data_IF_033813859384
#
_entry.id   IF_033813859384
#
_cell.length_a   1.000
_cell.length_b   1.000
_cell.length_c   1.000
_cell.angle_alpha   90.00
_cell.angle_beta   90.00
_cell.angle_gamma   90.00
#
_symmetry.space_group_name_H-M   'P 1'
#
loop_
_entity.id
_entity.type
_entity.pdbx_description
1 polymer ?
#
# COMPACT_ATOMS: atom_id res chain seq x y z
N UNK A 1 -2.63 -6.14 -16.76
CA UNK A 1 -3.39 -5.95 -16.55
C UNK A 1 -3.95 -4.74 -16.79
N UNK A 2 -5.34 -4.71 -17.35
CA UNK A 2 -6.10 -3.27 -17.61
C UNK A 2 -6.47 -2.60 -16.24
N UNK A 3 -5.53 -1.88 -15.43
CA UNK A 3 -5.68 -1.40 -14.12
C UNK A 3 -6.66 0.07 -14.32
N UNK A 4 -7.57 0.20 -14.14
CA UNK A 4 -8.47 1.43 -14.37
C UNK A 4 -8.91 2.68 -13.07
N UNK A 5 -9.13 3.97 -13.48
CA UNK A 5 -9.34 4.85 -12.03
C UNK A 5 -10.21 4.29 -11.07
N UNK A 6 -11.43 3.49 -12.42
CA UNK A 6 -12.91 3.04 -11.45
C UNK A 6 -12.66 1.88 -10.56
N UNK A 7 -11.63 1.18 -10.52
CA UNK A 7 -11.43 0.26 -9.64
C UNK A 7 -10.78 0.62 -8.56
N UNK A 8 -10.41 1.89 -8.15
CA UNK A 8 -10.19 2.58 -6.50
C UNK A 8 -11.19 3.89 -6.45
N UNK A 9 -12.49 3.45 -6.13
CA UNK A 9 -13.22 4.37 -5.76
C UNK A 9 -13.31 5.77 -4.76
N UNK A 10 -12.39 4.60 -3.59
CA UNK A 10 -11.77 5.09 -2.46
C UNK A 10 -10.32 5.72 -2.88
N UNK A 11 -9.94 6.08 -3.45
CA UNK A 11 -8.24 6.73 -4.11
C UNK A 11 -8.23 8.20 -3.48
N UNK A 12 -7.24 8.60 -2.85
CA UNK A 12 -7.82 10.13 -2.55
C UNK A 12 -7.50 11.02 -3.81
N UNK A 13 -8.11 12.10 -3.76
CA UNK A 13 -7.90 13.04 -5.18
C UNK A 13 -6.82 13.47 -6.13
N UNK A 14 -5.56 13.24 -5.12
CA UNK A 14 -4.17 13.21 -5.69
C UNK A 14 -3.78 12.10 -5.96
N UNK A 15 -4.20 10.92 -5.78
CA UNK A 15 -3.58 9.66 -6.21
C UNK A 15 -4.37 8.92 -7.63
N UNK A 16 -3.50 8.82 -8.50
CA UNK A 16 -3.72 8.52 -10.12
C UNK A 16 -3.09 7.43 -10.00
N UNK A 17 -2.62 6.08 -11.07
CA UNK A 17 -2.09 4.90 -11.31
C UNK A 17 -0.89 5.22 -11.69
N UNK A 18 -0.84 6.63 -12.49
CA UNK A 18 0.35 6.62 -13.13
C UNK A 18 2.02 7.34 -11.76
N UNK A 19 1.12 7.70 -10.83
CA UNK A 19 1.61 8.34 -9.61
C UNK A 19 2.22 7.24 -8.37
N UNK A 20 1.31 6.19 -8.51
CA UNK A 20 1.45 4.84 -8.23
C UNK A 20 2.77 4.14 -9.01
N UNK A 21 2.51 3.64 -10.02
CA UNK A 21 3.27 3.19 -10.75
C UNK A 21 4.76 4.11 -10.94
N UNK A 22 4.80 5.53 -10.73
CA UNK A 22 6.23 5.71 -10.86
C UNK A 22 6.42 5.65 -9.36
N UNK A 23 6.04 5.74 -8.51
CA UNK A 23 6.33 5.42 -6.92
C UNK A 23 7.49 4.19 -6.77
N UNK A 24 6.08 3.29 -7.32
CA UNK A 24 7.06 1.82 -7.47
C UNK A 24 7.78 1.39 -7.97
N UNK A 25 8.57 2.11 -9.59
CA UNK A 25 9.50 2.27 -10.38
C UNK A 25 10.80 2.92 -9.19
N UNK A 26 10.57 3.84 -8.50
CA UNK A 26 11.29 4.47 -7.88
C UNK A 26 11.70 3.88 -6.93
N UNK A 27 11.36 2.74 -6.33
CA UNK A 27 11.19 2.35 -5.16
C UNK A 27 11.45 0.23 -5.44
N UNK A 28 11.99 0.63 -7.07
CA UNK A 28 12.49 -1.33 -7.43
C UNK A 28 10.66 -1.81 -7.29
N UNK A 29 9.34 -1.57 -6.85
CA UNK A 29 8.66 -2.48 -7.10
C UNK A 29 8.28 -2.91 -8.33
N UNK A 30 7.79 -4.14 -8.27
CA UNK A 30 7.17 -5.04 -10.31
C UNK A 30 5.80 -4.67 -9.32
N UNK A 31 4.90 -3.57 -9.94
CA UNK A 31 3.26 -3.51 -9.65
C UNK A 31 2.98 -4.71 -10.26
N UNK A 32 1.93 -5.35 -9.69
CA UNK A 32 1.10 -6.81 -9.62
C UNK A 32 -0.07 -7.10 -9.28
N UNK A 33 -0.72 -8.00 -9.63
CA UNK A 33 -2.47 -7.68 -9.39
C UNK A 33 -1.96 -7.62 -7.99
N UNK A 34 -1.57 -8.48 -6.92
CA UNK A 34 -0.80 -8.36 -5.91
C UNK A 34 -1.24 -7.04 -5.22
N UNK A 35 -0.04 -6.41 -5.52
CA UNK A 35 0.00 -4.79 -4.70
C UNK A 35 -1.37 -3.91 -5.55
N UNK A 36 -1.49 -3.89 -6.84
CA UNK A 36 -3.21 -2.86 -7.08
C UNK A 36 -4.63 -3.74 -5.93
N UNK A 37 -4.11 -4.87 -5.65
CA UNK A 37 -5.49 -5.12 -4.51
C UNK A 37 -4.71 -4.44 -3.29
N UNK A 38 -3.63 -4.82 -2.98
CA UNK A 38 -3.02 -4.02 -1.73
C UNK A 38 -3.55 -2.48 -1.67
N UNK A 39 -3.31 -1.86 -2.95
CA UNK A 39 -3.33 -0.38 -2.90
C UNK A 39 -5.55 -0.64 -2.59
N UNK A 40 -6.06 -0.72 -3.74
CA UNK A 40 -7.34 -0.86 -3.22
C UNK A 40 -7.70 -0.91 -1.86
N UNK A 41 -7.05 -2.12 -1.21
CA UNK A 41 -7.74 -2.72 0.09
C UNK A 41 -7.15 -0.99 1.41
N UNK A 42 -5.90 -0.46 1.14
CA UNK A 42 -5.40 0.42 1.43
C UNK A 42 -6.52 1.64 1.54
N UNK A 43 -6.46 2.44 0.21
CA UNK A 43 -7.63 3.25 0.14
C UNK A 43 -9.34 2.85 0.26
N UNK A 44 -9.50 1.79 0.15
CA UNK A 44 -10.96 1.54 0.96
C UNK A 44 -11.23 1.33 2.67
N UNK A 45 -9.89 0.75 3.31
CA UNK A 45 -9.54 0.98 5.16
C UNK A 45 -9.43 2.57 5.36
N UNK A 46 -8.40 3.22 4.57
CA UNK A 46 -8.55 4.53 5.19
C UNK A 46 -9.99 5.53 4.59
N UNK A 47 -10.37 5.71 4.18
CA UNK A 47 -11.99 5.97 3.45
C UNK A 47 -12.65 5.53 4.36
N UNK A 48 -12.79 4.02 5.01
CA UNK A 48 -13.79 3.56 6.24
C UNK A 48 -13.00 4.77 7.93
N UNK A 49 -12.40 4.58 7.99
CA UNK A 49 -11.01 4.77 8.82
C UNK A 49 -10.78 6.16 9.28
N UNK A 50 -11.00 7.09 10.08
CA UNK A 50 -11.19 8.96 10.27
C UNK A 50 -9.20 8.43 10.59
N UNK A 51 -8.60 7.88 11.62
CA UNK A 51 -7.86 8.01 11.90
C UNK A 51 -7.12 6.18 12.59
N UNK A 52 -6.52 6.17 11.18
CA UNK A 52 -6.26 4.32 11.35
C UNK A 52 -4.77 4.15 12.04
N UNK A 53 -4.69 3.56 12.98
CA UNK A 53 -3.39 3.01 13.69
C UNK A 53 -2.58 2.32 12.99
N UNK A 54 -1.41 2.14 12.88
CA UNK A 54 -0.33 1.09 12.23
C UNK A 54 -0.86 -0.02 12.86
N UNK A 55 -0.84 -0.89 13.82
CA UNK A 55 -1.62 -2.24 14.27
C UNK A 55 -2.80 -2.37 13.51
N UNK A 56 -3.96 -1.81 13.18
CA UNK A 56 -5.18 -1.57 12.90
C UNK A 56 -5.39 -2.19 11.29
N UNK A 57 -4.14 -1.17 10.77
CA UNK A 57 -3.71 -1.39 9.09
C UNK A 57 -3.23 -2.23 8.99
N UNK A 58 -2.39 -2.96 9.66
CA UNK A 58 -1.59 -3.94 9.65
C UNK A 58 -2.23 -5.91 9.61
N UNK A 59 -3.89 -5.31 11.21
CA UNK A 59 -4.76 -6.28 11.25
C UNK A 59 -5.72 -6.63 9.74
N UNK A 60 -5.84 -5.31 9.50
CA UNK A 60 -7.11 -5.53 8.33
C UNK A 60 -5.85 -5.71 6.93
N UNK A 61 -5.01 -5.66 6.64
CA UNK A 61 -4.21 -6.08 5.65
C UNK A 61 -4.02 -7.78 5.91
N UNK A 62 -3.75 -8.47 7.07
CA UNK A 62 -3.42 -9.18 7.32
C UNK A 62 -4.88 -10.23 7.40
N UNK A 63 -5.68 -9.70 7.25
CA UNK A 63 -6.88 -10.30 7.56
C UNK A 63 -7.38 -9.99 5.80
N UNK A 64 -6.94 -9.65 5.28
CA UNK A 64 -7.12 -9.38 3.90
C UNK A 64 -7.09 -10.16 3.26
N UNK A 65 -5.37 -10.40 3.09
CA UNK A 65 -4.52 -11.34 2.95
C UNK A 65 -4.41 -12.87 3.35
N UNK A 66 -5.51 -12.97 4.11
CA UNK A 66 -5.12 -14.02 4.99
C UNK A 66 -5.39 -15.37 4.04
N UNK A 67 -5.83 -15.51 3.12
CA UNK A 67 -6.47 -16.50 2.28
C UNK A 67 -5.53 -16.77 1.54
N UNK A 68 -3.90 -15.82 1.39
CA UNK A 68 -3.08 -15.80 0.22
C UNK A 68 -1.52 -15.80 0.88
N UNK A 69 -1.94 -16.28 2.59
CA UNK A 69 -0.63 -16.26 3.37
C UNK A 69 -0.39 -15.43 4.26
N UNK A 70 -1.44 -14.20 4.53
CA UNK A 70 -1.51 -13.41 5.36
C UNK A 70 -0.08 -12.60 5.60
N UNK A 71 0.77 -11.78 7.17
CA UNK A 71 1.72 -11.44 7.21
C UNK A 71 3.18 -11.68 5.95
N UNK A 72 3.14 -13.26 6.24
CA UNK A 72 4.01 -13.57 5.37
C UNK A 72 3.68 -13.59 4.00
N UNK A 73 2.87 -13.15 3.36
CA UNK A 73 2.33 -13.00 1.91
C UNK A 73 2.54 -11.37 2.00
N UNK A 74 2.18 -10.45 2.67
CA UNK A 74 2.92 -9.36 2.49
C UNK A 74 3.72 -8.98 2.61
N UNK A 75 4.72 -9.30 3.61
CA UNK A 75 6.67 -9.44 3.27
C UNK A 75 6.80 -9.85 2.04
N UNK A 76 6.89 -11.12 1.36
CA UNK A 76 6.86 -11.20 0.01
C UNK A 76 6.54 -10.29 -1.03
N UNK A 77 5.43 -9.81 -1.02
CA UNK A 77 5.04 -8.97 -2.16
C UNK A 77 6.43 -7.38 -1.55
N UNK A 78 6.21 -7.18 -0.37
CA UNK A 78 6.63 -5.84 0.02
C UNK A 78 7.51 -6.25 1.28
N UNK A 79 9.07 -6.84 1.28
CA UNK A 79 9.96 -7.12 2.09
C UNK A 79 10.21 -5.39 2.71
N UNK A 80 10.44 -4.45 2.56
CA UNK A 80 10.79 -3.68 3.06
C UNK A 80 10.17 -2.59 4.21
N UNK A 81 8.34 -3.28 3.83
CA UNK A 81 7.57 -2.92 5.09
C UNK A 81 6.14 -2.78 3.82
N UNK A 82 5.55 -3.91 4.19
CA UNK A 82 3.95 -3.60 3.02
C UNK A 82 2.89 -2.46 3.44
N UNK A 83 3.26 -2.40 4.87
CA UNK A 83 2.18 -1.07 5.21
C UNK A 83 2.80 0.19 4.79
N UNK A 84 4.16 0.37 5.14
CA UNK A 84 4.94 1.89 4.70
C UNK A 84 4.67 2.08 2.87
N UNK A 85 5.13 0.90 2.43
CA UNK A 85 5.16 0.77 1.04
C UNK A 85 3.74 1.25 0.44
N UNK A 86 2.96 -0.13 1.01
CA UNK A 86 1.64 0.26 0.97
C UNK A 86 0.86 1.71 0.33
N UNK A 87 1.10 1.80 1.82
CA UNK A 87 0.47 3.29 2.19
C UNK A 87 0.99 4.63 0.97
N UNK A 88 2.14 4.49 0.94
CA UNK A 88 3.10 5.42 -0.33
C UNK A 88 2.50 5.08 -1.69
N UNK A 89 2.10 3.92 -1.91
CA UNK A 89 1.74 3.52 -3.32
C UNK A 89 0.30 3.76 -3.62
N UNK A 90 -0.53 4.07 -2.54
CA UNK A 90 -1.81 4.20 -2.40
C UNK A 90 -1.99 5.75 -2.17
N UNK A 91 -0.69 6.49 -2.18
CA UNK A 91 -1.58 7.78 -1.91
C UNK A 91 -2.01 8.03 -0.73
N UNK A 92 -1.56 7.63 0.03
CA UNK A 92 -2.09 7.74 1.66
C UNK A 92 -0.90 8.34 2.63
N UNK A 93 -1.47 9.03 3.79
CA UNK A 93 -0.37 8.85 5.19
C UNK A 93 -0.06 7.79 5.53
N UNK A 94 1.30 8.09 5.69
CA UNK A 94 1.86 6.30 6.17
C UNK A 94 2.32 6.87 8.14
N UNK A 95 1.17 6.18 8.77
CA UNK A 95 1.16 5.99 10.03
C UNK A 95 2.49 6.11 10.86
N UNK A 96 2.69 6.57 11.80
CA UNK A 96 3.72 6.63 12.63
C UNK A 96 4.62 5.40 13.02
N UNK A 97 5.58 5.13 12.66
CA UNK A 97 6.04 3.93 13.47
C UNK A 97 6.53 3.02 11.98
N UNK A 98 5.74 3.19 10.79
CA UNK A 98 5.52 2.15 9.93
C UNK A 98 6.99 2.76 8.88
N UNK A 99 7.83 4.06 8.97
CA UNK A 99 8.50 4.43 8.21
C UNK A 99 9.78 3.81 8.71
N UNK A 100 10.60 3.19 8.11
CA UNK A 100 11.69 2.83 8.24
C UNK A 100 12.66 3.90 8.13
N UNK A 101 13.46 4.40 8.94
CA UNK A 101 14.19 5.64 8.40
C UNK A 101 15.46 5.07 7.71
N UNK A 102 15.67 3.88 7.40
CA UNK A 102 16.90 3.64 6.48
C UNK A 102 16.53 3.57 4.83
N UNK A 103 15.24 3.93 4.41
CA UNK A 103 14.90 3.94 2.77
C UNK A 103 15.19 5.44 2.83
N UNK A 104 16.09 6.28 2.92
CA UNK A 104 15.98 7.59 2.73
C UNK A 104 17.82 7.99 2.51
N UNK A 105 18.58 7.39 2.18
CA UNK A 105 19.73 8.12 1.95
C UNK A 105 20.53 6.80 0.50
N UNK A 106 20.18 7.56 -0.47
CA UNK A 106 20.68 7.86 -1.84
C UNK A 106 20.77 8.92 -2.10
N UNK A 107 21.72 9.35 -1.63
CA UNK A 107 22.37 11.11 -2.38
C UNK A 107 23.19 10.72 -3.46
#
# INVERSE_FOLDING_TARGET
MNVSINSFPSAPHNWTIESAEATAKENDITMSDDHWQLIAALQEYYAKVEYPKLRQIKDALEEKFHSLGGVKYLHRLIPSGPVAMGCKLAGLEVPAGAVDKSFGSVA
#
